data_IF_671668950797
#
_entry.id   IF_671668950797
#
_cell.length_a   1.000
_cell.length_b   1.000
_cell.length_c   1.000
_cell.angle_alpha   90.00
_cell.angle_beta   90.00
_cell.angle_gamma   90.00
#
_symmetry.space_group_name_H-M   'P 1'
#
loop_
_entity.id
_entity.type
_entity.pdbx_description
1 polymer ?
#
# COMPACT_ATOMS: atom_id res chain seq x y z
N UNK A 1 -10.80 -0.28 25.57
CA UNK A 1 -12.18 -1.75 25.57
C UNK A 1 -11.62 -2.90 25.21
N UNK A 2 -11.55 -3.83 26.60
CA UNK A 2 -11.17 -5.00 25.68
C UNK A 2 -12.00 -5.99 25.79
N UNK A 3 -11.87 -6.89 24.37
CA UNK A 3 -12.73 -7.93 23.91
C UNK A 3 -13.74 -9.06 24.78
N UNK A 4 -14.96 -9.05 24.95
CA UNK A 4 -15.75 -9.69 25.82
C UNK A 4 -15.89 -11.27 24.24
N UNK A 5 -15.49 -10.73 23.38
CA UNK A 5 -15.27 -11.74 22.01
C UNK A 5 -13.80 -11.74 21.64
N UNK A 6 -12.69 -12.81 22.58
CA UNK A 6 -11.56 -12.49 21.44
C UNK A 6 -11.19 -13.49 20.64
N UNK A 7 -11.42 -12.58 19.38
CA UNK A 7 -11.69 -13.34 18.00
C UNK A 7 -10.21 -12.95 17.58
N UNK A 8 -9.66 -13.76 17.07
CA UNK A 8 -8.27 -13.74 17.17
C UNK A 8 -8.15 -13.84 15.45
N UNK A 9 -9.63 -13.71 14.99
CA UNK A 9 -9.39 -14.37 13.32
C UNK A 9 -8.81 -13.29 12.62
N UNK A 10 -7.58 -13.76 11.81
CA UNK A 10 -6.90 -12.92 10.67
C UNK A 10 -7.26 -13.69 9.42
N UNK A 11 -8.20 -14.15 9.06
CA UNK A 11 -8.81 -14.77 8.01
C UNK A 11 -10.21 -15.05 7.77
N UNK A 12 -11.11 -14.56 6.81
CA UNK A 12 -12.52 -15.20 6.95
C UNK A 12 -12.61 -15.99 5.30
N UNK A 13 -12.75 -17.17 4.97
CA UNK A 13 -13.44 -17.61 3.81
C UNK A 13 -14.72 -18.20 3.40
N UNK A 14 -15.31 -17.17 2.56
CA UNK A 14 -16.66 -17.49 2.36
C UNK A 14 -16.98 -18.14 1.32
N UNK A 15 -18.06 -19.02 1.61
CA UNK A 15 -18.59 -20.41 0.35
C UNK A 15 -18.62 -19.56 -1.18
N UNK A 16 -18.65 -18.52 -1.40
CA UNK A 16 -18.79 -17.77 -2.67
C UNK A 16 -17.40 -17.96 -3.15
N UNK A 17 -16.30 -18.25 -2.40
CA UNK A 17 -14.96 -17.57 -2.81
C UNK A 17 -14.32 -16.56 -2.84
N UNK A 18 -15.26 -15.49 -1.74
CA UNK A 18 -14.95 -14.14 -1.05
C UNK A 18 -13.60 -14.53 -0.17
N UNK A 19 -12.31 -14.27 0.03
CA UNK A 19 -11.46 -14.26 1.22
C UNK A 19 -11.43 -13.13 1.91
N UNK A 20 -11.19 -12.59 2.87
CA UNK A 20 -11.12 -11.53 3.77
C UNK A 20 -10.12 -11.92 4.58
N UNK A 21 -9.40 -10.68 4.33
CA UNK A 21 -7.42 -11.33 5.46
C UNK A 21 -7.82 -9.61 6.22
N UNK A 22 -7.54 -9.51 7.37
CA UNK A 22 -7.11 -8.54 8.92
C UNK A 22 -6.18 -8.30 9.16
N UNK A 23 -5.88 -7.23 10.04
CA UNK A 23 -4.60 -7.14 10.12
C UNK A 23 -4.65 -5.64 11.17
N UNK A 24 -4.11 -5.42 11.97
CA UNK A 24 -4.08 -3.98 12.89
C UNK A 24 -2.91 -3.34 12.85
N UNK A 25 -2.64 -1.98 12.70
CA UNK A 25 -1.84 -0.93 12.62
C UNK A 25 -2.30 0.12 13.67
N UNK A 26 -1.35 0.62 14.40
CA UNK A 26 -1.62 1.35 15.00
C UNK A 26 -3.24 1.72 15.84
N UNK A 27 -4.37 0.64 16.02
CA UNK A 27 -5.21 0.96 16.66
C UNK A 27 -6.56 0.65 15.80
N UNK A 28 -5.70 0.56 14.24
CA UNK A 28 -6.68 0.81 12.68
C UNK A 28 -6.33 -0.97 12.34
N UNK A 29 -8.25 -0.99 11.82
CA UNK A 29 -7.91 -2.30 11.23
C UNK A 29 -8.42 -1.81 9.65
N UNK A 30 -6.77 -3.14 8.93
CA UNK A 30 -6.88 -2.76 7.50
C UNK A 30 -7.15 -4.26 6.98
N UNK A 31 -8.18 -4.15 5.84
CA UNK A 31 -8.89 -5.40 5.23
C UNK A 31 -8.55 -5.15 4.52
N UNK A 32 -8.24 -6.36 4.00
CA UNK A 32 -8.27 -6.56 2.12
C UNK A 32 -9.10 -8.17 1.88
N UNK A 33 -10.19 -7.38 1.14
CA UNK A 33 -11.48 -8.73 0.37
C UNK A 33 -11.00 -8.69 -1.00
N UNK A 34 -10.66 -10.43 -1.46
CA UNK A 34 -10.71 -10.86 -3.18
C UNK A 34 -11.08 -12.07 -2.97
N UNK A 35 -10.86 -12.83 -4.60
CA UNK A 35 -10.97 -13.78 -4.86
C UNK A 35 -9.66 -14.64 -4.51
N UNK A 36 -8.28 -14.15 -4.81
CA UNK A 36 -6.68 -14.51 -4.16
C UNK A 36 -7.07 -15.45 -2.80
N UNK A 37 -5.86 -16.43 -3.34
CA UNK A 37 -5.99 -16.93 -1.47
C UNK A 37 -5.00 -16.83 -0.80
N UNK A 38 -5.56 -17.15 0.49
CA UNK A 38 -5.24 -15.99 1.43
C UNK A 38 -4.04 -15.68 1.74
N UNK A 39 -2.98 -16.71 1.12
CA UNK A 39 -1.68 -15.89 1.66
C UNK A 39 -1.16 -15.08 0.79
N UNK A 40 -1.61 -14.66 -0.35
CA UNK A 40 -1.39 -13.42 -1.48
C UNK A 40 -2.72 -11.76 -0.93
N UNK A 41 -3.40 -12.42 -0.09
CA UNK A 41 -4.10 -11.41 0.14
C UNK A 41 -3.54 -10.96 1.45
N UNK A 42 -3.01 -11.87 2.47
CA UNK A 42 -1.98 -11.40 3.73
C UNK A 42 -0.58 -10.80 3.10
N UNK A 43 -0.33 -11.09 2.38
CA UNK A 43 0.90 -10.58 1.92
C UNK A 43 0.75 -8.98 1.40
N UNK A 44 -0.31 -8.76 0.10
CA UNK A 44 -0.50 -7.63 -0.34
C UNK A 44 -1.17 -6.66 1.20
N UNK A 45 -1.83 -7.36 2.11
CA UNK A 45 -2.30 -6.19 3.22
C UNK A 45 -1.11 -5.46 4.00
N UNK A 46 0.33 -6.68 4.29
CA UNK A 46 1.29 -6.72 4.78
C UNK A 46 2.24 -5.43 4.63
N UNK A 47 2.43 -5.64 2.61
CA UNK A 47 2.63 -4.60 2.12
C UNK A 47 2.10 -2.87 2.06
N UNK A 48 0.75 -2.94 1.87
CA UNK A 48 -0.29 -1.91 2.24
C UNK A 48 0.15 -1.10 3.84
N UNK A 49 -0.12 -1.88 4.75
CA UNK A 49 0.49 -1.34 6.09
C UNK A 49 1.46 -1.02 6.14
N UNK A 50 2.70 -1.53 5.51
CA UNK A 50 4.24 -1.00 5.00
C UNK A 50 4.45 -0.02 5.01
N UNK A 51 3.63 0.64 3.66
CA UNK A 51 3.76 1.78 2.91
C UNK A 51 3.19 2.39 3.94
N UNK A 52 2.11 2.51 4.57
CA UNK A 52 1.43 2.99 5.05
C UNK A 52 2.38 3.63 6.43
N UNK A 53 3.09 2.61 7.35
CA UNK A 53 4.27 2.87 8.31
C UNK A 53 5.44 4.33 7.86
N UNK A 54 5.53 4.03 6.72
CA UNK A 54 6.60 5.04 6.31
C UNK A 54 6.24 6.27 5.46
N UNK A 55 4.56 6.29 4.93
CA UNK A 55 4.14 7.73 4.54
C UNK A 55 3.80 8.50 5.98
N UNK A 56 3.06 7.52 6.90
CA UNK A 56 2.11 8.39 7.92
C UNK A 56 2.93 7.99 9.50
N UNK A 57 3.61 6.87 9.49
CA UNK A 57 4.47 6.68 10.88
C UNK A 57 3.06 6.06 11.75
N UNK A 58 2.96 7.37 12.46
CA UNK A 58 2.11 6.51 13.60
C UNK A 58 0.61 7.43 13.55
N UNK A 59 0.55 8.31 12.04
CA UNK A 59 -0.92 9.16 12.37
C UNK A 59 -1.15 8.72 11.41
N UNK A 60 -2.35 7.28 11.14
CA UNK A 60 -2.81 6.48 9.88
C UNK A 60 -4.15 7.51 10.07
N UNK A 61 -4.84 8.09 10.42
CA UNK A 61 -5.34 9.16 10.43
C UNK A 61 -5.12 10.67 9.04
N UNK A 62 -4.04 10.50 8.97
CA UNK A 62 -3.51 11.50 8.34
C UNK A 62 -4.21 11.19 6.69
N UNK A 63 -4.40 10.31 6.18
CA UNK A 63 -4.80 9.55 5.25
C UNK A 63 -6.28 9.88 4.85
N UNK A 64 -6.96 9.86 5.93
CA UNK A 64 -8.46 10.49 5.75
C UNK A 64 -8.66 12.61 5.26
N UNK A 65 -7.37 12.94 5.99
CA UNK A 65 -7.79 14.62 6.06
C UNK A 65 -6.82 14.72 4.73
N UNK A 66 -5.76 13.94 4.16
CA UNK A 66 -4.39 14.69 3.46
C UNK A 66 -4.78 13.71 1.86
N UNK A 67 -5.74 14.35 1.06
CA UNK A 67 -5.98 13.35 -0.03
C UNK A 67 -4.12 13.68 -0.87
N UNK A 68 -3.75 14.20 -0.47
CA UNK A 68 -2.41 13.87 -1.05
C UNK A 68 -1.42 13.26 -0.82
N UNK A 69 -1.45 12.45 0.48
CA UNK A 69 -1.00 11.22 1.08
C UNK A 69 -1.79 9.87 0.84
N UNK A 70 -3.56 9.85 0.43
CA UNK A 70 -4.18 8.71 0.57
C UNK A 70 -3.58 8.57 -1.13
N UNK A 71 -3.76 10.14 -1.82
CA UNK A 71 -3.77 9.70 -3.43
C UNK A 71 -2.05 8.93 -3.84
N UNK A 72 -1.04 9.41 -3.06
CA UNK A 72 0.23 8.78 -2.95
C UNK A 72 0.10 7.32 -2.42
N UNK A 73 -0.23 6.95 -1.33
CA UNK A 73 -0.26 5.50 -0.70
C UNK A 73 -1.38 4.81 -2.53
N UNK A 74 -2.27 4.83 -2.66
CA UNK A 74 -3.13 4.54 -4.17
C UNK A 74 -2.10 4.45 -5.20
N UNK A 75 -1.06 5.66 -5.38
CA UNK A 75 -0.24 5.54 -6.60
C UNK A 75 0.85 4.15 -6.08
N UNK A 76 0.95 4.14 -5.05
CA UNK A 76 2.14 3.46 -4.67
C UNK A 76 2.07 1.64 -4.34
N UNK A 77 0.39 1.69 -3.80
CA UNK A 77 0.14 0.37 -4.24
C UNK A 77 -0.40 -0.35 -5.88
N UNK A 78 -0.41 0.60 -6.63
CA UNK A 78 -1.26 0.21 -8.17
C UNK A 78 0.79 -0.03 -8.59
N UNK A 79 1.97 0.93 -8.23
CA UNK A 79 3.20 0.96 -9.09
C UNK A 79 3.57 -0.73 -8.27
N UNK A 80 3.33 -1.13 -6.62
CA UNK A 80 3.55 -1.75 -6.32
C UNK A 80 2.98 -3.74 -7.21
N UNK A 81 1.78 -3.18 -7.69
CA UNK A 81 0.59 -4.44 -8.17
C UNK A 81 1.56 -4.64 -9.49
N UNK A 82 2.09 -3.58 -10.10
CA UNK A 82 2.49 -3.51 -11.47
C UNK A 82 3.98 -4.29 -11.50
N UNK A 83 4.54 -3.91 -10.13
CA UNK A 83 6.38 -4.70 -9.94
C UNK A 83 5.84 -6.49 -9.61
N UNK A 84 5.27 -6.11 -8.82
CA UNK A 84 4.70 -8.09 -8.80
C UNK A 84 4.50 -8.41 -9.98
N UNK A 85 3.49 -7.70 -10.70
CA UNK A 85 3.49 -9.19 -12.08
C UNK A 85 4.17 -8.91 -12.79
N UNK A 86 5.26 -8.03 -13.12
CA UNK A 86 6.21 -7.81 -14.08
C UNK A 86 7.32 -9.06 -13.47
N UNK A 87 7.97 -8.27 -11.94
CA UNK A 87 9.17 -9.30 -11.39
C UNK A 87 8.77 -9.76 -10.10
N UNK A 88 9.48 -10.80 -10.34
CA UNK A 88 8.98 -12.22 -9.58
C UNK A 88 9.70 -11.37 -8.11
N UNK A 89 11.02 -10.87 -8.33
CA UNK A 89 12.01 -10.72 -7.00
C UNK A 89 10.98 -9.85 -6.32
N UNK A 90 10.23 -8.90 -6.17
CA UNK A 90 9.36 -7.40 -5.80
C UNK A 90 8.87 -8.90 -4.99
N UNK A 91 7.97 -10.08 -4.88
CA UNK A 91 7.02 -10.68 -4.45
C UNK A 91 8.07 -11.42 -3.04
N UNK A 92 8.87 -11.56 -3.26
CA UNK A 92 9.88 -12.20 -2.16
C UNK A 92 10.69 -11.00 -1.54
N UNK A 93 10.38 -9.78 -1.25
CA UNK A 93 10.88 -8.44 -0.75
C UNK A 93 12.56 -8.56 -1.10
N UNK A 94 12.64 -9.15 -2.02
CA UNK A 94 14.38 -9.01 -2.87
C UNK A 94 14.11 -7.50 -3.78
N UNK A 95 15.18 -7.31 -4.04
CA UNK A 95 15.74 -6.03 -5.13
C UNK A 95 16.63 -6.29 -5.54
N UNK A 96 16.77 -6.72 -6.91
CA UNK A 96 17.91 -7.30 -7.56
C UNK A 96 19.05 -6.01 -7.53
N UNK A 97 19.84 -6.71 -7.32
CA UNK A 97 21.36 -6.36 -7.31
C UNK A 97 21.63 -5.66 -9.01
N UNK A 98 22.09 -4.75 -9.34
CA UNK A 98 22.67 -4.49 -10.71
C UNK A 98 24.36 -4.60 -10.57
N UNK A 99 25.09 -5.49 -11.13
CA UNK A 99 26.26 -5.65 -11.43
C UNK A 99 26.91 -4.67 -11.97
N UNK A 100 27.81 -4.02 -12.45
CA UNK A 100 28.45 -3.10 -12.96
C UNK A 100 30.10 -3.06 -13.07
N UNK A 101 30.68 -2.63 -13.72
CA UNK A 101 32.46 -2.91 -13.67
C UNK A 101 32.90 -1.89 -12.68
N UNK A 102 33.96 -2.47 -11.66
CA UNK A 102 34.23 -1.72 -10.35
C UNK A 102 34.68 -0.22 -10.92
N UNK A 103 35.35 -0.22 -11.65
CA UNK A 103 35.06 1.46 -12.03
C UNK A 103 33.90 2.33 -12.41
N UNK A 104 33.10 1.82 -12.53
CA UNK A 104 31.98 2.70 -12.69
C UNK A 104 30.86 2.66 -11.14
N UNK A 105 31.59 1.25 -10.35
CA UNK A 105 30.26 1.50 -9.15
C UNK A 105 31.74 2.23 -8.17
N UNK A 106 32.97 1.97 -8.39
CA UNK A 106 33.81 3.20 -7.58
C UNK A 106 33.71 4.09 -7.72
N UNK A 107 32.88 4.75 -9.19
CA UNK A 107 32.66 6.09 -9.44
C UNK A 107 31.36 6.49 -8.61
N UNK A 108 30.64 5.80 -8.82
CA UNK A 108 28.92 5.82 -8.29
C UNK A 108 29.07 6.01 -6.59
N UNK A 109 29.91 4.88 -5.81
CA UNK A 109 30.20 4.69 -4.31
C UNK A 109 30.96 6.27 -3.72
N UNK A 110 31.97 7.09 -5.09
CA UNK A 110 32.26 8.12 -4.64
C UNK A 110 31.61 9.35 -4.67
N UNK A 111 30.43 9.33 -5.82
CA UNK A 111 29.34 10.02 -5.85
C UNK A 111 28.27 10.44 -4.79
N UNK A 112 27.89 9.38 -4.54
CA UNK A 112 27.14 9.23 -3.76
C UNK A 112 27.81 9.31 -1.88
N UNK A 113 28.86 9.30 -1.95
CA UNK A 113 29.46 9.96 -0.64
C UNK A 113 29.41 11.26 -0.87
N UNK A 114 29.91 11.94 -1.38
CA UNK A 114 30.31 13.17 -2.19
C UNK A 114 28.89 13.96 -1.87
N UNK A 115 27.33 13.11 -2.56
CA UNK A 115 26.20 13.86 -2.48
C UNK A 115 25.76 13.43 -1.12
N UNK A 116 25.95 12.82 -0.03
CA UNK A 116 25.68 13.15 1.18
C UNK A 116 26.37 13.76 2.09
N UNK A 117 27.61 13.67 1.94
CA UNK A 117 28.45 14.87 2.82
C UNK A 117 28.02 16.53 2.51
N UNK A 118 27.40 16.24 1.45
CA UNK A 118 27.05 17.28 0.54
C UNK A 118 25.38 18.01 1.88
N UNK A 119 24.74 17.14 1.45
CA UNK A 119 23.25 17.24 2.24
C UNK A 119 23.59 17.75 4.02
N UNK A 120 24.54 16.36 4.10
CA UNK A 120 24.78 16.50 5.95
C UNK A 120 25.24 18.18 6.37
N UNK A 121 25.97 18.76 5.29
CA UNK A 121 26.21 20.56 5.36
C UNK A 121 25.49 21.22 5.15
N UNK A 122 24.12 20.74 4.57
CA UNK A 122 22.50 21.34 4.45
C UNK A 122 21.43 21.49 5.03
N UNK A 123 21.66 20.16 5.82
CA UNK A 123 20.20 19.70 7.03
C UNK A 123 20.61 19.42 8.30
N UNK A 124 22.25 19.53 8.70
CA UNK A 124 22.31 18.91 10.28
C UNK A 124 21.90 17.46 10.29
N UNK A 125 21.68 16.84 9.28
CA UNK A 125 21.88 15.21 9.42
C UNK A 125 22.74 14.68 9.30
N UNK A 126 23.25 14.24 9.93
CA UNK A 126 25.17 13.59 10.71
C UNK A 126 25.17 11.93 9.94
N UNK A 127 23.56 11.35 9.69
CA UNK A 127 23.32 10.25 9.55
C UNK A 127 21.85 10.32 8.57
N UNK A 128 22.63 9.57 7.42
CA UNK A 128 21.94 8.96 6.03
C UNK A 128 22.53 7.83 5.14
N UNK A 129 22.01 7.60 4.63
CA UNK A 129 21.80 6.63 3.58
C UNK A 129 21.85 7.40 1.98
N UNK A 130 22.64 7.40 0.95
CA UNK A 130 22.33 7.63 -0.61
C UNK A 130 22.14 6.53 -1.28
N UNK A 131 21.42 6.12 -2.24
CA UNK A 131 20.93 5.18 -2.80
C UNK A 131 21.03 5.49 -4.19
N UNK A 132 21.62 4.48 -5.08
CA UNK A 132 21.09 4.76 -6.92
C UNK A 132 20.26 3.28 -7.16
N UNK A 133 19.06 3.93 -7.76
CA UNK A 133 18.53 2.66 -8.59
C UNK A 133 18.78 2.94 -10.08
N UNK A 134 18.71 1.93 -10.76
CA UNK A 134 18.40 2.22 -12.29
C UNK A 134 17.13 1.12 -12.52
N UNK A 135 16.21 2.08 -13.17
CA UNK A 135 14.74 1.69 -13.15
C UNK A 135 14.51 0.80 -11.60
N UNK A 136 14.27 -0.25 -11.62
CA UNK A 136 13.77 -0.85 -10.75
C UNK A 136 14.88 -1.86 -9.85
N UNK A 137 16.02 -1.63 -10.08
CA UNK A 137 17.28 -2.38 -9.48
C UNK A 137 17.82 -1.50 -9.28
N UNK A 138 18.73 -1.92 -7.79
CA UNK A 138 19.42 -1.41 -6.77
C UNK A 138 20.18 -1.56 -7.48
N UNK A 139 21.46 -0.06 -7.76
CA UNK A 139 22.91 -0.52 -7.97
C UNK A 139 23.65 -0.22 -6.94
N UNK A 140 23.85 0.53 -6.02
CA UNK A 140 24.72 0.99 -4.91
C UNK A 140 24.06 1.50 -3.56
N UNK A 141 25.11 1.52 -2.72
CA UNK A 141 24.31 2.38 -1.27
C UNK A 141 25.78 3.00 -0.65
N UNK A 142 25.68 3.93 -0.26
CA UNK A 142 26.10 4.67 0.76
C UNK A 142 25.78 5.08 1.64
N UNK A 143 26.25 4.41 3.13
CA UNK A 143 25.72 4.94 3.86
C UNK A 143 26.99 5.73 5.36
N UNK A 144 26.30 6.50 5.89
CA UNK A 144 26.91 7.09 6.68
C UNK A 144 27.75 6.62 7.43
N UNK A 145 28.67 6.62 8.46
CA UNK A 145 29.10 5.85 9.40
C UNK A 145 28.45 5.50 10.93
N UNK A 146 27.55 6.39 11.21
CA UNK A 146 27.08 6.66 12.22
C UNK A 146 25.84 6.26 11.85
N UNK A 147 25.25 5.70 10.75
CA UNK A 147 23.91 5.16 10.08
C UNK A 147 23.16 3.90 10.50
N UNK A 148 22.25 3.43 10.84
CA UNK A 148 21.84 2.46 10.92
C UNK A 148 21.57 1.34 9.86
N UNK A 149 21.49 -0.11 9.98
CA UNK A 149 20.84 -0.41 8.26
C UNK A 149 20.12 -0.44 8.49
N UNK A 150 19.88 -0.31 7.14
CA UNK A 150 18.52 0.00 6.36
C UNK A 150 17.67 -1.42 6.55
N UNK A 151 16.29 -1.41 6.92
CA UNK A 151 15.80 -3.26 6.73
C UNK A 151 15.72 -2.98 5.02
N UNK A 152 15.31 -4.52 4.69
CA UNK A 152 15.08 -4.75 3.51
C UNK A 152 13.69 -4.24 2.99
N UNK A 153 12.37 -3.90 3.83
CA UNK A 153 11.39 -3.37 3.10
C UNK A 153 11.87 -1.78 3.13
N UNK A 154 12.26 -1.15 3.65
CA UNK A 154 13.04 0.41 3.52
C UNK A 154 13.46 0.59 2.24
N UNK A 155 14.39 -0.25 1.67
CA UNK A 155 15.21 -0.43 0.07
C UNK A 155 13.84 -0.87 -0.55
N UNK A 156 12.81 -1.95 -0.10
CA UNK A 156 11.98 -1.73 -1.43
C UNK A 156 11.20 -1.12 -1.37
N UNK A 157 10.56 -0.03 -0.11
CA UNK A 157 9.53 1.12 -0.12
C UNK A 157 10.76 2.28 -1.04
N UNK A 158 11.95 2.38 -0.66
CA UNK A 158 12.17 3.48 -1.64
C UNK A 158 12.09 3.22 -3.20
N UNK A 159 12.66 1.54 -3.70
CA UNK A 159 12.21 1.38 -4.98
C UNK A 159 11.09 1.38 -5.56
N UNK A 160 9.82 1.30 -4.90
CA UNK A 160 8.35 1.44 -5.33
C UNK A 160 8.38 2.96 -4.89
N UNK A 161 8.45 3.78 -4.38
CA UNK A 161 8.94 5.17 -4.42
C UNK A 161 9.36 5.71 -5.59
N UNK A 162 10.64 5.20 -5.99
CA UNK A 162 11.32 5.92 -7.01
C UNK A 162 10.38 5.12 -8.10
N UNK A 163 10.03 4.30 -8.94
CA UNK A 163 9.34 3.74 -9.87
C UNK A 163 8.09 4.35 -9.34
N UNK A 164 7.50 4.87 -8.61
CA UNK A 164 6.11 5.67 -9.07
C UNK A 164 5.96 7.05 -9.42
N UNK A 165 7.46 7.69 -9.32
CA UNK A 165 7.40 9.25 -9.73
C UNK A 165 8.02 8.81 -11.41
N UNK A 166 8.84 7.77 -11.99
CA UNK A 166 9.26 7.52 -12.79
C UNK A 166 7.74 7.26 -14.16
N UNK A 167 7.00 6.41 -13.44
CA UNK A 167 5.70 6.02 -14.09
C UNK A 167 4.48 7.43 -14.56
N UNK A 168 4.31 7.73 -15.48
CA UNK A 168 2.76 8.52 -15.22
C UNK A 168 1.72 7.81 -14.27
N UNK A 169 0.64 8.04 -13.34
CA UNK A 169 -0.56 7.18 -12.95
C UNK A 169 -1.00 6.95 -13.78
N UNK A 170 -1.75 5.51 -13.59
CA UNK A 170 -2.70 4.82 -14.86
C UNK A 170 -3.38 5.83 -14.70
N UNK A 171 -4.27 5.42 -16.35
CA UNK A 171 -5.48 6.67 -17.00
C UNK A 171 -6.39 6.14 -15.94
N UNK A 172 -6.90 7.41 -15.41
CA UNK A 172 -8.71 7.11 -14.90
C UNK A 172 -9.19 6.15 -15.28
N UNK A 173 -10.12 5.03 -14.23
CA UNK A 173 -10.86 4.06 -15.16
C UNK A 173 -11.81 4.72 -16.00
N UNK A 174 -12.31 4.24 -16.88
CA UNK A 174 -13.04 4.85 -17.84
C UNK A 174 -14.84 5.37 -16.83
N UNK A 175 -15.22 6.51 -17.26
CA UNK A 175 -16.58 6.96 -16.77
C UNK A 175 -17.70 5.83 -16.84
N UNK A 176 -17.68 5.02 -15.45
CA UNK A 176 -19.14 3.67 -15.04
C UNK A 176 -19.90 4.75 -15.91
N UNK A 177 -20.52 3.49 -16.89
CA UNK A 177 -21.74 3.98 -17.70
C UNK A 177 -22.81 4.31 -16.79
N UNK A 178 -23.30 6.29 -16.75
CA UNK A 178 -24.49 6.50 -16.04
C UNK A 178 -25.41 5.42 -15.86
N UNK A 179 -25.80 4.50 -14.90
CA UNK A 179 -27.15 3.71 -15.31
C UNK A 179 -28.18 4.42 -16.03
N UNK A 180 -28.62 3.88 -17.39
CA UNK A 180 -29.86 4.43 -18.35
C UNK A 180 -30.84 4.93 -17.37
N UNK A 181 -31.33 6.29 -17.64
CA UNK A 181 -32.48 6.39 -16.85
C UNK A 181 -33.43 6.07 -17.98
N UNK A 182 -33.81 4.67 -17.69
CA UNK A 182 -35.15 3.99 -18.50
C UNK A 182 -36.25 4.63 -17.94
N UNK A 183 -36.32 5.59 -18.27
CA UNK A 183 -37.91 6.21 -18.00
C UNK A 183 -38.45 5.27 -18.81
N UNK A 184 -38.76 4.02 -18.76
CA UNK A 184 -39.61 2.68 -18.62
C UNK A 184 -40.74 2.75 -17.55
N UNK A 185 -41.65 3.06 -17.78
CA UNK A 185 -43.07 3.14 -16.80
C UNK A 185 -43.19 1.73 -16.42
N UNK A 186 -42.51 1.37 -15.03
CA UNK A 186 -42.47 0.14 -14.17
C UNK A 186 -42.78 0.62 -13.37
N UNK A 187 -43.92 0.17 -13.36
CA UNK A 187 -45.29 0.57 -11.90
C UNK A 187 -44.92 -1.40 -10.99
N UNK A 188 -43.25 -0.69 -10.72
CA UNK A 188 -43.16 -1.60 -8.85
C UNK A 188 -43.93 -1.00 -8.22
N UNK A 189 -44.93 -1.91 -8.22
CA UNK A 189 -45.94 -2.58 -6.60
C UNK A 189 -44.73 -2.64 -5.35
N UNK A 190 -44.25 -1.59 -4.62
CA UNK A 190 -43.46 -2.06 -3.58
C UNK A 190 -44.85 -2.90 -2.28
N UNK A 191 -44.28 -4.16 -2.70
CA UNK A 191 -44.29 -5.15 -1.32
C UNK A 191 -44.18 -4.50 0.00
N UNK A 192 -45.51 -3.18 0.33
CA UNK A 192 -45.52 -3.51 1.94
C UNK A 192 -46.14 -4.37 2.70
N UNK A 193 -45.34 -5.08 3.90
CA UNK A 193 -45.54 -5.50 4.84
C UNK A 193 -46.63 -5.12 5.28
N UNK A 194 -47.42 -5.94 5.82
CA UNK A 194 -49.16 -5.55 6.43
C UNK A 194 -48.08 -5.24 8.12
N UNK A 195 -48.85 -4.26 8.27
CA UNK A 195 -49.21 -3.61 9.54
C UNK A 195 -50.03 -4.60 10.91
N UNK A 196 -48.86 -4.89 11.48
CA UNK A 196 -49.34 -5.82 12.93
C UNK A 196 -50.46 -5.81 13.35
N UNK A 197 -51.36 -6.54 13.74
CA UNK A 197 -52.61 -6.18 14.38
C UNK A 197 -52.95 -5.65 15.56
N UNK A 198 -53.88 -4.89 15.33
CA UNK A 198 -53.83 -3.70 16.44
C UNK A 198 -54.73 -4.53 17.88
N UNK A 199 -54.42 -4.29 19.13
CA UNK A 199 -55.45 -4.86 20.51
C UNK A 199 -56.92 -4.85 20.20
N UNK A 200 -57.66 -5.42 20.12
CA UNK A 200 -59.06 -6.09 20.06
C UNK A 200 -59.34 -5.20 21.93
N UNK A 201 -60.10 -3.68 21.77
CA UNK A 201 -60.59 -3.32 22.69
C UNK A 201 -61.87 -4.54 23.25
N UNK A 202 -62.11 -5.02 24.35
CA UNK A 202 -62.97 -5.86 24.47
C UNK A 202 -64.50 -4.34 25.51
N UNK A 203 -65.43 -4.71 24.75
CA UNK A 203 -66.60 -4.54 25.66
C UNK A 203 -66.82 -4.46 27.31
#
# INVERSE_FOLDING_TARGET
MTSQFGNSYTSIQCFDGTNMVFDEYMGYLFVHVGYEDIACLKRMLCVCICIVQHLCGPDVSDLKHNLRQSSLLSHLLDTWSQLADNDQACLVEAVEQLTVNPEVNATVIKSLREAANKLKSMVDYSRSHALIFVENKFLSLYSSRDAEDLAAADILFLNILTESFRRPPPPPPPPVPEPDSDEGDSSDEYYSPPSSPSPSVPP
#
